data_IF_879180603742
#
_entry.id   IF_879180603742
#
_cell.length_a   1.000
_cell.length_b   1.000
_cell.length_c   1.000
_cell.angle_alpha   90.00
_cell.angle_beta   90.00
_cell.angle_gamma   90.00
#
_symmetry.space_group_name_H-M   'P 1'
#
loop_
_entity.id
_entity.type
_entity.pdbx_description
1 polymer ?
#
# COMPACT_ATOMS: atom_id res chain seq x y z
N UNK A 1 11.36 14.75 8.59
CA UNK A 1 10.22 14.39 8.23
C UNK A 1 8.98 14.40 7.51
N UNK A 2 8.85 13.32 6.76
CA UNK A 2 7.46 13.29 5.52
C UNK A 2 5.87 13.76 6.07
N UNK A 3 5.54 14.61 5.77
CA UNK A 3 3.68 14.75 5.94
C UNK A 3 2.98 13.74 5.66
N UNK A 4 3.05 12.89 4.20
CA UNK A 4 2.17 11.35 4.61
C UNK A 4 3.20 10.87 3.67
N UNK A 5 2.88 9.75 4.27
CA UNK A 5 3.38 8.04 3.67
C UNK A 5 2.30 7.60 3.26
N UNK A 6 2.36 7.32 2.22
CA UNK A 6 1.27 6.16 1.18
C UNK A 6 2.12 5.19 1.03
N UNK A 7 1.38 3.76 2.00
CA UNK A 7 1.75 2.37 2.23
C UNK A 7 0.89 1.60 1.17
N UNK A 8 1.92 0.85 -0.14
CA UNK A 8 0.88 -0.02 -0.82
C UNK A 8 1.49 -1.22 -0.26
N UNK A 9 0.75 -2.05 -0.09
CA UNK A 9 0.90 -3.42 0.44
C UNK A 9 0.84 -4.61 -1.13
N UNK A 10 1.88 -4.92 -2.09
CA UNK A 10 1.50 -5.68 -3.14
C UNK A 10 1.15 -7.29 -2.30
N UNK A 11 0.46 -7.98 -2.77
CA UNK A 11 0.51 -9.40 -2.39
C UNK A 11 1.77 -9.99 -2.91
N UNK A 12 1.61 -11.56 -2.52
CA UNK A 12 2.63 -12.03 -3.00
C UNK A 12 2.48 -13.00 -4.28
N UNK A 13 3.96 -12.88 -4.91
CA UNK A 13 3.76 -13.11 -6.30
C UNK A 13 2.51 -14.36 -7.00
N UNK A 14 2.67 -15.53 -5.72
CA UNK A 14 2.59 -16.73 -5.41
C UNK A 14 0.68 -16.58 -6.02
N UNK A 15 0.65 -15.71 -5.14
CA UNK A 15 -1.21 -15.67 -5.17
C UNK A 15 -1.79 -14.79 -6.46
N UNK A 16 -0.68 -14.17 -6.79
CA UNK A 16 -1.92 -13.51 -7.83
C UNK A 16 -1.73 -14.41 -9.49
N UNK A 17 -2.53 -14.73 -9.93
CA UNK A 17 -2.88 -15.48 -10.95
C UNK A 17 -2.73 -14.47 -12.34
N UNK A 18 -3.02 -13.26 -12.11
CA UNK A 18 -2.21 -12.40 -13.55
C UNK A 18 -1.33 -11.24 -13.00
N UNK A 19 0.00 -11.59 -13.02
CA UNK A 19 0.95 -10.51 -12.35
C UNK A 19 0.94 -9.51 -13.40
N UNK A 20 0.89 -9.25 -14.36
CA UNK A 20 0.75 -8.34 -15.49
C UNK A 20 0.12 -7.58 -15.14
N UNK A 21 -1.44 -7.66 -14.92
CA UNK A 21 -2.68 -7.03 -14.74
C UNK A 21 -2.32 -6.26 -13.00
N UNK A 22 -1.68 -6.58 -12.08
CA UNK A 22 -1.38 -6.30 -10.91
C UNK A 22 -0.49 -5.45 -11.48
N UNK A 23 0.73 -5.19 -12.01
CA UNK A 23 1.76 -4.50 -12.40
C UNK A 23 0.87 -3.28 -12.91
N UNK A 24 0.29 -3.29 -13.70
CA UNK A 24 -0.67 -2.25 -14.65
C UNK A 24 -1.30 -1.74 -13.85
N UNK A 25 -2.19 -1.66 -12.49
CA UNK A 25 -3.33 -1.16 -11.93
C UNK A 25 -1.90 -0.76 -10.78
N UNK A 26 -1.06 -0.95 -10.62
CA UNK A 26 -0.19 -0.52 -9.56
C UNK A 26 0.51 0.58 -10.03
N UNK A 27 0.75 0.54 -11.43
CA UNK A 27 1.53 1.96 -12.24
C UNK A 27 -0.10 2.91 -12.49
N UNK A 28 -1.18 2.89 -12.29
CA UNK A 28 -1.99 3.78 -12.46
C UNK A 28 -2.03 4.29 -10.89
N UNK A 29 -1.94 3.35 -10.00
CA UNK A 29 -1.97 3.96 -8.52
C UNK A 29 -0.91 4.69 -8.20
N UNK A 30 0.38 4.39 -8.55
CA UNK A 30 1.52 5.05 -8.23
C UNK A 30 1.45 6.49 -9.37
N UNK A 31 1.05 6.63 -10.35
CA UNK A 31 0.52 7.91 -11.44
C UNK A 31 -0.54 8.78 -10.75
N UNK A 32 -1.37 7.60 -9.85
CA UNK A 32 -2.18 8.62 -9.34
C UNK A 32 -2.19 9.30 -7.88
N UNK A 33 -0.97 8.96 -7.17
CA UNK A 33 -0.31 8.84 -6.12
C UNK A 33 0.73 10.23 -6.33
N UNK A 34 1.47 9.98 -7.64
CA UNK A 34 2.29 11.09 -7.75
C UNK A 34 1.83 12.23 -8.09
N UNK A 35 0.34 12.42 -8.82
CA UNK A 35 -0.51 13.75 -8.46
C UNK A 35 -0.78 14.29 -7.61
N UNK A 36 -0.07 14.06 -6.41
CA UNK A 36 -0.39 15.26 -5.40
C UNK A 36 0.08 16.43 -5.59
N UNK A 37 -0.74 17.59 -5.02
CA UNK A 37 -0.87 19.04 -5.39
C UNK A 37 0.22 19.65 -4.33
N UNK A 38 0.58 19.02 -3.35
CA UNK A 38 1.75 19.02 -1.91
C UNK A 38 2.82 18.32 -2.49
N UNK A 39 3.95 18.75 -2.36
CA UNK A 39 5.20 17.34 -2.46
C UNK A 39 5.66 16.86 -1.35
N UNK A 40 5.11 17.53 -0.30
CA UNK A 40 5.30 16.30 1.14
C UNK A 40 5.03 15.04 1.84
N UNK A 41 5.64 14.24 0.65
CA UNK A 41 5.03 12.98 0.42
C UNK A 41 6.23 11.74 0.34
N UNK A 42 6.18 10.42 0.94
CA UNK A 42 6.48 9.52 -0.22
C UNK A 42 5.41 8.79 -0.23
N UNK A 43 5.76 7.65 -0.78
CA UNK A 43 5.57 6.36 -0.92
C UNK A 43 5.95 4.99 -0.94
N UNK A 44 5.18 4.16 -0.11
CA UNK A 44 6.13 2.64 0.25
C UNK A 44 5.30 1.86 -0.85
N UNK A 45 6.30 0.98 -1.62
CA UNK A 45 5.62 -0.29 -1.97
C UNK A 45 6.14 -1.49 -1.04
N UNK A 46 5.45 -2.14 -0.54
CA UNK A 46 5.79 -3.27 0.13
C UNK A 46 5.02 -4.66 -0.38
N UNK A 47 6.69 -5.43 -0.83
CA UNK A 47 6.60 -6.64 -1.67
C UNK A 47 7.04 -7.45 -1.43
N UNK A 48 7.35 -8.89 -2.11
CA UNK A 48 8.12 -9.92 -1.43
C UNK A 48 9.04 -10.04 -2.36
N UNK A 49 10.52 -10.38 -1.98
CA UNK A 49 11.43 -10.55 -2.53
C UNK A 49 11.14 -11.23 -3.86
N UNK A 50 11.97 -10.97 -4.75
CA UNK A 50 11.81 -11.67 -6.22
C UNK A 50 10.43 -10.93 -7.59
N UNK A 51 9.59 -10.03 -6.17
CA UNK A 51 8.23 -9.36 -6.82
C UNK A 51 8.73 -8.70 -8.26
N UNK A 52 8.18 -8.99 -9.42
CA UNK A 52 8.40 -7.66 -10.34
C UNK A 52 6.80 -6.69 -10.23
N UNK A 53 7.91 -5.37 -9.88
CA UNK A 53 7.46 -4.14 -9.70
C UNK A 53 7.86 -3.74 -10.71
N UNK A 54 6.48 -2.65 -11.12
CA UNK A 54 7.16 -1.20 -12.44
C UNK A 54 7.66 -0.46 -11.95
N UNK A 55 8.72 0.47 -12.92
CA UNK A 55 9.45 1.57 -12.60
C UNK A 55 8.85 2.50 -11.59
N UNK A 56 9.60 2.64 -10.96
CA UNK A 56 9.54 3.27 -9.39
C UNK A 56 10.03 4.86 -9.72
N UNK A 57 8.44 6.06 -9.50
CA UNK A 57 9.50 7.24 -9.72
C UNK A 57 9.86 7.97 -8.72
N UNK A 58 10.17 8.91 -8.77
CA UNK A 58 10.79 9.79 -7.32
C UNK A 58 9.94 9.62 -6.37
N UNK A 59 10.18 10.00 -4.84
CA UNK A 59 9.68 9.54 -4.01
C UNK A 59 8.95 8.04 -3.56
N UNK A 60 8.70 7.35 -4.48
CA UNK A 60 8.56 6.12 -4.37
C UNK A 60 9.41 4.98 -3.71
N UNK A 61 9.81 4.06 -2.87
CA UNK A 61 10.41 3.25 -2.51
C UNK A 61 9.80 1.70 -2.39
N UNK A 62 10.69 1.07 -2.35
CA UNK A 62 9.97 -0.61 -2.33
C UNK A 62 10.17 -1.23 -1.40
N UNK A 63 9.62 -2.00 -0.37
CA UNK A 63 10.07 -2.56 1.13
C UNK A 63 10.40 -3.93 0.58
N UNK A 64 11.50 -4.21 0.61
CA UNK A 64 11.26 -5.99 0.56
C UNK A 64 10.81 -6.88 1.32
N UNK A 65 10.03 -7.93 1.04
CA UNK A 65 10.21 -8.66 2.81
C UNK A 65 9.99 -10.27 2.10
N UNK A 66 10.23 -11.26 3.08
CA UNK A 66 9.79 -12.58 3.08
C UNK A 66 8.73 -13.10 3.56
N UNK A 67 8.03 -12.57 3.27
CA UNK A 67 6.41 -12.93 4.23
C UNK A 67 6.04 -14.38 2.93
N UNK A 68 5.39 -15.57 3.54
CA UNK A 68 5.49 -16.85 2.96
C UNK A 68 4.31 -16.61 2.36
N UNK A 69 4.04 -16.70 1.01
CA UNK A 69 2.44 -16.93 0.47
C UNK A 69 1.54 -17.57 1.68
N UNK A 70 -0.11 -16.77 1.35
CA UNK A 70 -0.64 -17.38 2.13
C UNK A 70 -1.57 -18.84 1.71
N UNK A 71 -1.15 -19.88 2.59
CA UNK A 71 -1.13 -21.30 2.03
C UNK A 71 -2.91 -21.44 1.79
N UNK A 72 -3.70 -20.57 2.23
CA UNK A 72 -5.34 -20.66 2.13
C UNK A 72 -5.99 -20.52 0.66
N UNK A 73 -5.12 -20.29 -0.38
CA UNK A 73 -5.12 -20.30 -1.72
C UNK A 73 -6.26 -21.66 -1.95
N UNK A 74 -6.15 -22.83 -1.59
CA UNK A 74 -6.67 -23.92 -2.06
C UNK A 74 -7.42 -24.44 -0.67
N UNK A 75 -8.90 -23.98 -0.40
CA UNK A 75 -9.56 -24.99 0.79
C UNK A 75 -10.76 -24.63 -0.04
N UNK A 76 -11.37 -26.02 -0.91
CA UNK A 76 -12.74 -26.46 -1.15
C UNK A 76 -13.56 -26.69 0.35
N UNK A 77 -13.62 -25.95 1.32
CA UNK A 77 -13.67 -26.40 2.65
C UNK A 77 -13.97 -25.16 4.08
N UNK A 78 -13.32 -24.02 3.93
CA UNK A 78 -12.69 -23.10 4.66
C UNK A 78 -13.21 -22.31 5.09
N UNK A 79 -13.50 -21.82 6.45
CA UNK A 79 -14.58 -20.94 7.25
C UNK A 79 -14.26 -19.74 5.97
N UNK A 80 -15.09 -19.02 5.65
CA UNK A 80 -14.92 -17.43 4.39
C UNK A 80 -13.98 -16.50 5.84
N UNK A 81 -14.61 -16.36 7.14
CA UNK A 81 -14.33 -15.77 8.01
C UNK A 81 -12.41 -16.13 8.42
N UNK A 82 -11.99 -17.59 8.08
CA UNK A 82 -10.70 -17.84 8.57
C UNK A 82 -9.78 -17.41 7.52
N UNK A 83 -10.22 -17.43 5.95
CA UNK A 83 -9.93 -17.04 4.69
C UNK A 83 -9.58 -15.10 4.96
N UNK A 84 -10.57 -14.69 5.47
CA UNK A 84 -10.52 -13.24 5.78
C UNK A 84 -9.68 -12.66 6.60
N UNK A 85 -9.36 -13.61 7.46
CA UNK A 85 -8.45 -13.08 8.27
C UNK A 85 -6.75 -13.39 8.41
N UNK A 86 -6.44 -14.21 7.84
CA UNK A 86 -5.47 -14.55 6.86
C UNK A 86 -5.24 -13.61 5.66
N UNK A 87 -6.17 -13.25 4.92
CA UNK A 87 -5.43 -11.96 4.28
C UNK A 87 -5.76 -10.55 4.74
N UNK A 88 -6.16 -10.12 6.34
CA UNK A 88 -6.15 -9.04 6.99
C UNK A 88 -4.84 -9.32 7.64
N UNK A 89 -4.41 -10.38 8.56
CA UNK A 89 -2.65 -11.13 8.75
C UNK A 89 -1.69 -10.33 8.01
N UNK A 90 -1.74 -10.68 6.37
CA UNK A 90 -0.91 -10.76 5.76
C UNK A 90 -0.60 -8.93 5.15
N UNK A 91 -1.94 -8.57 5.01
CA UNK A 91 -1.99 -7.15 4.87
C UNK A 91 -1.91 -6.49 5.75
N UNK A 92 -1.87 -6.95 7.30
CA UNK A 92 -1.43 -5.66 8.24
C UNK A 92 0.04 -6.26 8.65
N UNK A 93 0.92 -6.78 8.11
CA UNK A 93 2.12 -7.25 8.56
C UNK A 93 2.74 -6.16 7.33
N UNK A 94 2.44 -6.36 5.93
CA UNK A 94 2.94 -5.51 5.03
C UNK A 94 2.49 -4.51 4.91
N UNK A 95 1.78 -3.57 6.02
CA UNK A 95 1.07 -2.72 6.49
C UNK A 95 2.41 -2.15 7.42
N UNK A 96 2.38 -2.86 8.18
CA UNK A 96 3.40 -2.86 9.58
C UNK A 96 5.04 -2.55 9.37
N UNK A 97 5.19 -3.12 8.01
CA UNK A 97 6.65 -3.08 7.57
C UNK A 97 7.07 -1.98 6.99
N UNK A 98 6.10 -1.69 6.26
CA UNK A 98 6.03 -0.09 5.33
C UNK A 98 6.31 1.03 6.18
N UNK A 99 5.24 1.01 7.50
CA UNK A 99 5.45 2.34 8.57
C UNK A 99 6.47 1.72 9.33
N UNK A 100 7.07 0.96 9.68
CA UNK A 100 8.60 0.68 10.17
C UNK A 100 9.72 1.24 9.38
N UNK A 101 9.59 0.79 7.55
CA UNK A 101 10.68 1.51 7.51
C UNK A 101 10.60 3.20 7.12
N UNK A 102 9.43 3.49 6.81
CA UNK A 102 9.13 4.66 6.83
C UNK A 102 8.54 5.70 8.04
N UNK A 103 9.81 5.46 9.62
CA UNK A 103 9.45 5.92 10.87
C UNK A 103 9.36 7.82 10.91
N UNK A 104 9.87 8.34 9.96
CA UNK A 104 9.64 9.58 10.12
C UNK A 104 8.51 10.42 9.14
N UNK A 105 7.67 9.89 9.85
CA UNK A 105 6.20 10.58 8.84
C UNK A 105 5.44 10.96 10.18
N UNK A 106 4.83 12.21 9.69
CA UNK A 106 3.40 12.39 9.90
C UNK A 106 2.03 11.76 10.18
N UNK A 107 1.73 11.29 8.95
CA UNK A 107 0.67 10.45 8.75
C UNK A 107 1.06 9.42 7.71
N UNK A 108 0.21 8.43 8.48
CA UNK A 108 -0.11 7.11 7.13
C UNK A 108 -1.33 7.06 6.58
N UNK A 109 -0.74 6.93 5.08
CA UNK A 109 -2.36 6.22 4.14
C UNK A 109 -1.98 5.07 3.71
N UNK A 110 -2.82 4.00 4.20
CA UNK A 110 -2.51 2.85 3.83
C UNK A 110 -3.79 2.62 2.22
N UNK A 111 -2.99 2.72 0.72
CA UNK A 111 -3.78 2.43 -0.53
C UNK A 111 -3.73 0.77 -0.73
N UNK A 112 -4.63 0.37 -1.83
CA UNK A 112 -4.52 -0.81 -2.66
C UNK A 112 -3.73 -0.49 -3.97
N UNK A 113 -2.85 -1.87 -3.96
CA UNK A 113 -2.59 -1.59 -5.11
C UNK A 113 -3.24 -1.47 -6.57
N UNK A 114 -4.60 -1.01 -6.63
CA UNK A 114 -5.46 -0.44 -7.56
C UNK A 114 -6.25 0.76 -7.36
N UNK A 115 -6.03 1.29 -6.29
CA UNK A 115 -6.75 2.17 -5.92
C UNK A 115 -6.45 3.80 -6.87
N UNK A 116 -7.55 4.93 -6.71
CA UNK A 116 -7.13 5.93 -7.23
C UNK A 116 -7.37 7.15 -5.75
N UNK A 117 -6.25 7.67 -5.63
CA UNK A 117 -6.15 8.85 -4.89
C UNK A 117 -6.43 10.31 -4.92
N UNK A 118 -7.22 10.90 -4.34
CA UNK A 118 -7.54 12.58 -4.78
C UNK A 118 -6.17 13.08 -4.79
N UNK A 119 -5.86 14.07 -5.36
CA UNK A 119 -4.67 14.74 -5.50
C UNK A 119 -4.41 15.58 -4.39
N UNK A 120 -5.80 16.03 -3.68
CA UNK A 120 -5.44 17.20 -2.17
C UNK A 120 -5.10 16.40 -1.34
N UNK A 121 -4.93 15.13 -1.08
CA UNK A 121 -4.76 14.50 0.24
C UNK A 121 -3.60 15.10 1.00
N UNK A 122 -2.31 15.32 0.35
CA UNK A 122 -1.66 16.02 1.35
C UNK A 122 -1.60 17.58 1.46
N UNK A 123 -2.43 18.15 0.52
CA UNK A 123 -2.45 19.40 0.87
C UNK A 123 -3.46 19.48 1.75
N UNK A 124 -4.34 18.93 2.05
CA UNK A 124 -5.12 18.47 3.16
C UNK A 124 -4.73 18.31 4.17
N UNK A 125 -4.54 17.80 4.39
CA UNK A 125 -3.18 17.05 5.60
C UNK A 125 -2.48 18.34 6.13
N UNK A 126 -1.69 18.68 5.28
CA UNK A 126 -0.85 20.06 5.76
C UNK A 126 -1.57 21.26 5.93
N UNK A 127 -3.17 21.47 5.44
CA UNK A 127 -3.90 22.51 6.55
C UNK A 127 -4.43 21.81 7.73
N UNK A 128 -4.00 20.77 8.13
CA UNK A 128 -4.76 20.13 9.25
C UNK A 128 -3.56 19.48 10.12
N UNK A 129 -2.56 19.61 10.30
CA UNK A 129 -1.28 18.63 10.57
C UNK A 129 -1.58 18.33 12.14
N UNK A 130 -2.28 18.84 12.93
CA UNK A 130 -2.65 19.11 14.20
C UNK A 130 -3.26 18.01 14.37
N UNK A 131 -4.16 17.86 13.46
CA UNK A 131 -5.07 16.23 13.43
C UNK A 131 -4.35 15.15 14.19
N UNK A 132 -5.26 14.24 14.57
CA UNK A 132 -4.94 13.04 14.77
C UNK A 132 -5.31 11.84 13.73
N UNK A 133 -5.88 12.53 12.71
CA UNK A 133 -6.27 11.54 11.31
C UNK A 133 -7.54 11.83 10.92
N UNK A 134 -7.69 10.95 9.82
CA UNK A 134 -9.01 10.93 9.22
C UNK A 134 -9.84 9.56 9.08
N UNK A 135 -11.00 9.62 8.95
CA UNK A 135 -11.74 8.51 8.36
C UNK A 135 -12.59 9.05 7.47
N UNK A 136 -12.43 8.08 6.42
CA UNK A 136 -13.17 8.71 5.14
C UNK A 136 -14.11 7.04 4.75
N UNK A 137 -15.41 8.05 5.33
CA UNK A 137 -16.58 7.11 5.29
C UNK A 137 -17.07 6.88 4.09
N UNK A 138 -16.82 7.82 2.66
CA UNK A 138 -17.56 8.20 1.30
C UNK A 138 -16.30 8.47 0.24
N UNK A 139 -15.67 7.12 -0.53
CA UNK A 139 -15.13 7.27 -1.73
C UNK A 139 -15.46 8.18 -2.99
#
# INVERSE_FOLDING_TARGET
>A
MTLVTFIIPVRHQANSNDWPSLKRRLSQTIASISGQSNGDWRAVIVANEGADLPDLPPKFSAERVTFPPNQLHDINGADREKVYDAFRLDKGRRVLAGMLSARDTRFFMIVDDDDFVSANIVEFAARNADANGWKIDRG
#
